data_IF_006384239342
#
_entry.id   IF_006384239342
#
_cell.length_a   1.000
_cell.length_b   1.000
_cell.length_c   1.000
_cell.angle_alpha   90.00
_cell.angle_beta   90.00
_cell.angle_gamma   90.00
#
_symmetry.space_group_name_H-M   'P 1'
#
loop_
_entity.id
_entity.type
_entity.pdbx_description
1 polymer ?
#
# COMPACT_ATOMS: atom_id res chain seq x y z
N UNK A 1 -21.78 0.97 -21.65
CA UNK A 1 -20.11 0.43 -20.90
C UNK A 1 -20.53 -0.29 -19.65
N UNK A 2 -19.92 -1.13 -19.78
CA UNK A 2 -19.84 -1.87 -18.44
C UNK A 2 -19.05 -0.84 -17.22
N UNK A 3 -19.71 -0.68 -16.32
CA UNK A 3 -18.52 -0.28 -15.09
C UNK A 3 -17.73 -1.20 -14.97
N UNK A 4 -16.62 -0.14 -14.87
CA UNK A 4 -15.15 -1.01 -14.17
C UNK A 4 -14.76 0.41 -13.15
N UNK A 5 -14.17 -1.14 -11.71
CA UNK A 5 -13.60 -0.59 -10.88
C UNK A 5 -12.34 -0.46 -10.40
N UNK A 6 -11.52 0.21 -9.87
CA UNK A 6 -10.07 0.41 -9.50
C UNK A 6 -10.07 -0.34 -8.50
N UNK A 7 -9.49 -1.48 -8.76
CA UNK A 7 -9.15 -2.66 -7.34
C UNK A 7 -7.83 -3.25 -7.20
N UNK A 8 -7.60 -3.42 -5.92
CA UNK A 8 -5.81 -3.83 -5.91
C UNK A 8 -6.59 -4.81 -4.33
N UNK A 9 -5.60 -5.75 -3.89
CA UNK A 9 -5.10 -6.57 -2.91
C UNK A 9 -4.32 -5.85 -1.82
N UNK A 10 -4.61 -5.63 -0.36
CA UNK A 10 -4.29 -4.84 0.40
C UNK A 10 -4.09 -5.76 2.20
N UNK A 11 -3.01 -5.49 2.58
CA UNK A 11 -2.75 -5.21 4.24
C UNK A 11 -3.49 -4.17 4.70
N UNK A 12 -4.38 -3.98 5.00
CA UNK A 12 -4.90 -2.96 6.11
C UNK A 12 -3.91 -3.21 7.32
N UNK A 13 -4.12 -1.54 7.56
CA UNK A 13 -3.24 -1.88 8.98
C UNK A 13 -3.88 -1.57 10.37
N UNK A 14 -3.51 -2.09 11.55
CA UNK A 14 -4.56 -1.70 12.84
C UNK A 14 -4.41 -0.17 12.71
N UNK A 15 -5.67 0.08 14.08
CA UNK A 15 -5.87 1.21 14.31
C UNK A 15 -4.47 2.25 14.85
N UNK A 16 -3.84 1.70 16.04
CA UNK A 16 -2.48 2.36 16.40
C UNK A 16 -1.46 2.44 15.71
N UNK A 17 -1.19 2.09 14.83
CA UNK A 17 -0.53 1.85 13.72
C UNK A 17 -0.40 3.17 12.83
N UNK A 18 -1.53 2.98 12.40
CA UNK A 18 -2.32 3.97 11.51
C UNK A 18 -1.70 5.47 12.50
N UNK A 19 -2.28 5.30 13.63
CA UNK A 19 -2.42 6.69 14.59
C UNK A 19 -0.99 7.26 14.60
N UNK A 20 0.28 5.96 15.16
CA UNK A 20 1.56 6.58 15.22
C UNK A 20 2.16 6.61 13.96
N UNK A 21 1.55 6.23 12.70
CA UNK A 21 2.09 6.82 11.54
C UNK A 21 1.54 8.20 10.75
N UNK A 22 0.23 8.57 11.51
CA UNK A 22 -0.10 9.60 11.06
C UNK A 22 0.60 10.84 11.93
N UNK A 23 1.28 10.34 13.21
CA UNK A 23 1.74 11.19 14.10
C UNK A 23 3.13 11.99 13.05
N UNK A 24 3.67 11.61 11.92
CA UNK A 24 4.90 12.07 11.17
C UNK A 24 4.01 12.96 10.15
N UNK A 25 2.54 13.37 9.90
CA UNK A 25 2.53 14.19 9.05
C UNK A 25 2.83 15.63 9.52
N UNK A 26 3.03 15.71 10.72
CA UNK A 26 3.51 17.37 11.04
C UNK A 26 4.83 17.59 11.58
N UNK A 27 5.53 16.73 11.23
CA UNK A 27 6.85 16.61 11.33
C UNK A 27 8.14 17.55 9.95
N UNK A 28 7.24 17.48 8.92
CA UNK A 28 7.75 17.98 7.94
C UNK A 28 6.91 18.74 7.32
N UNK A 29 6.17 20.33 7.80
CA UNK A 29 5.82 21.14 7.56
C UNK A 29 6.01 21.60 5.92
N UNK A 30 7.32 21.86 6.02
CA UNK A 30 7.56 23.17 5.21
C UNK A 30 7.76 21.91 3.48
N UNK A 31 7.27 20.46 3.62
CA UNK A 31 7.54 19.39 2.60
C UNK A 31 5.87 19.90 2.05
N UNK A 32 6.42 20.10 0.60
CA UNK A 32 4.88 20.42 -0.65
C UNK A 32 4.60 18.68 -1.22
N UNK A 33 4.02 17.98 0.16
CA UNK A 33 3.30 16.96 -0.23
C UNK A 33 1.90 17.02 0.09
N UNK A 34 1.03 16.46 -0.20
CA UNK A 34 -0.24 15.64 0.07
C UNK A 34 -0.22 14.46 0.69
N UNK A 35 -0.21 14.51 1.92
CA UNK A 35 -0.65 13.27 3.03
C UNK A 35 -1.56 12.35 2.79
N UNK A 36 -1.65 11.15 3.42
CA UNK A 36 -2.52 9.98 3.05
C UNK A 36 -3.35 10.72 4.28
N UNK A 37 -4.35 10.44 4.30
CA UNK A 37 -5.51 10.21 5.28
C UNK A 37 -5.07 9.15 6.34
N UNK A 38 -5.07 9.14 7.48
CA UNK A 38 -4.91 7.63 8.07
C UNK A 38 -5.41 6.59 7.87
N UNK A 39 -6.85 6.77 7.56
CA UNK A 39 -7.64 5.49 7.38
C UNK A 39 -7.04 4.89 5.97
N UNK A 40 -6.79 5.69 5.40
CA UNK A 40 -6.31 5.00 3.96
C UNK A 40 -4.79 4.28 3.44
N UNK A 41 -4.17 4.38 5.21
CA UNK A 41 -3.09 3.62 5.14
C UNK A 41 -3.14 2.07 5.23
N UNK A 42 -2.51 1.73 4.39
CA UNK A 42 -2.19 0.13 3.92
C UNK A 42 -0.72 -0.26 3.27
N UNK A 43 -0.38 -1.73 3.31
CA UNK A 43 0.59 -2.09 2.39
C UNK A 43 -0.54 -2.69 0.92
N UNK A 44 0.22 -2.09 -0.39
CA UNK A 44 -0.65 -2.51 -1.35
C UNK A 44 0.38 -4.29 -1.40
N UNK A 45 -0.79 -4.98 -1.87
CA UNK A 45 0.04 -6.46 -2.56
C UNK A 45 -0.45 -6.80 -3.72
N UNK A 46 -1.55 -6.25 -4.35
CA UNK A 46 -1.15 -6.23 -6.01
C UNK A 46 -1.92 -5.39 -6.18
N UNK A 47 -1.55 -4.77 -7.56
CA UNK A 47 -2.49 -4.07 -8.39
C UNK A 47 -3.57 -4.73 -9.76
N UNK A 48 -4.46 -4.33 -9.17
CA UNK A 48 -5.25 -5.44 -10.49
C UNK A 48 -5.97 -4.61 -11.54
N UNK A 49 -6.26 -3.41 -11.16
CA UNK A 49 -6.47 -1.72 -12.24
C UNK A 49 -8.00 -1.75 -12.22
N UNK A 50 -8.20 -1.43 -13.41
CA UNK A 50 -9.89 -1.31 -13.63
C UNK A 50 -10.70 -2.43 -14.03
N UNK A 51 -11.15 -3.36 -12.90
CA UNK A 51 -11.92 -4.70 -12.95
C UNK A 51 -13.79 -4.73 -13.40
N UNK A 52 -14.00 -5.33 -14.08
CA UNK A 52 -15.82 -5.54 -14.23
C UNK A 52 -16.26 -6.22 -12.83
N UNK A 53 -17.64 -6.10 -12.77
CA UNK A 53 -18.55 -6.77 -11.26
C UNK A 53 -17.81 -8.21 -11.26
N UNK A 54 -18.00 -8.66 -12.42
CA UNK A 54 -17.89 -10.48 -12.43
C UNK A 54 -16.14 -10.66 -12.37
N UNK A 55 -14.86 -9.81 -13.20
CA UNK A 55 -13.57 -9.87 -12.46
C UNK A 55 -13.62 -9.37 -11.15
N UNK A 56 -14.32 -9.19 -10.41
CA UNK A 56 -14.36 -8.56 -8.92
C UNK A 56 -14.72 -9.74 -8.38
N UNK A 57 -15.57 -10.72 -8.70
CA UNK A 57 -16.19 -11.65 -7.82
C UNK A 57 -14.78 -12.80 -8.04
N UNK A 58 -14.42 -12.81 -9.43
CA UNK A 58 -13.28 -13.59 -9.17
C UNK A 58 -12.31 -13.65 -8.83
N UNK A 59 -11.52 -12.22 -8.65
CA UNK A 59 -10.91 -11.70 -7.46
C UNK A 59 -10.88 -12.11 -5.78
N UNK A 60 -12.48 -11.56 -5.68
CA UNK A 60 -12.63 -12.41 -4.39
C UNK A 60 -12.19 -13.32 -4.03
N UNK A 61 -12.75 -14.54 -5.01
CA UNK A 61 -12.64 -15.96 -4.78
C UNK A 61 -11.22 -16.60 -5.02
N UNK A 62 -10.22 -15.85 -5.77
CA UNK A 62 -8.99 -16.13 -5.51
C UNK A 62 -8.37 -15.60 -3.97
N UNK A 63 -8.45 -14.80 -3.67
CA UNK A 63 -7.97 -13.79 -2.89
C UNK A 63 -8.67 -14.59 -1.69
N UNK A 64 -9.44 -15.09 -1.42
CA UNK A 64 -9.81 -16.26 -0.23
C UNK A 64 -9.40 -17.41 -0.04
N UNK A 65 -9.36 -17.94 -1.30
CA UNK A 65 -8.50 -19.47 -1.31
C UNK A 65 -7.05 -19.31 -1.20
N UNK A 66 -6.62 -18.28 -1.62
CA UNK A 66 -4.79 -17.89 -1.10
C UNK A 66 -5.00 -17.65 0.32
N UNK A 67 -5.48 -16.64 1.03
CA UNK A 67 -5.72 -16.67 2.52
C UNK A 67 -5.62 -17.63 3.24
N UNK A 68 -6.74 -18.52 3.16
CA UNK A 68 -6.65 -20.20 3.34
C UNK A 68 -5.16 -20.79 3.70
N UNK A 69 -4.06 -20.54 3.06
CA UNK A 69 -3.21 -21.28 2.64
C UNK A 69 -2.00 -20.66 3.30
N UNK A 70 -1.82 -19.50 4.06
CA UNK A 70 -1.02 -18.68 4.56
C UNK A 70 -1.64 -18.62 6.07
N UNK A 71 -0.60 -18.48 6.98
CA UNK A 71 -1.04 -18.42 8.33
C UNK A 71 -0.51 -17.01 8.61
N UNK A 72 -1.37 -16.21 9.73
CA UNK A 72 -1.25 -15.24 9.92
C UNK A 72 0.93 -14.82 10.79
N UNK A 73 1.25 -13.45 9.89
CA UNK A 73 2.53 -13.48 10.53
C UNK A 73 2.93 -12.09 10.94
N UNK A 74 4.04 -11.87 11.62
CA UNK A 74 4.35 -10.23 12.12
C UNK A 74 4.99 -9.55 11.12
N UNK A 75 4.89 -8.24 10.89
CA UNK A 75 5.79 -7.68 9.57
C UNK A 75 6.66 -6.14 10.86
N UNK A 76 7.60 -6.12 10.83
CA UNK A 76 8.13 -5.28 11.15
C UNK A 76 8.28 -3.87 10.51
N UNK A 77 7.96 -2.91 10.26
CA UNK A 77 8.42 -1.33 9.85
C UNK A 77 9.49 -0.67 10.71
N UNK A 78 10.52 -0.19 9.35
CA UNK A 78 11.68 -0.26 10.32
C UNK A 78 12.28 1.12 9.84
N UNK A 79 11.71 1.86 8.59
CA UNK A 79 12.10 3.22 8.30
C UNK A 79 11.19 3.83 7.52
N UNK A 80 10.93 5.56 7.72
CA UNK A 80 10.47 6.51 6.84
C UNK A 80 11.54 7.32 6.19
N UNK A 81 11.20 7.26 4.82
CA UNK A 81 12.40 7.61 3.94
C UNK A 81 11.59 8.32 2.84
N UNK A 82 12.19 9.02 1.54
CA UNK A 82 11.81 8.96 0.39
C UNK A 82 11.24 7.94 -0.35
N UNK A 83 10.85 7.68 -1.20
CA UNK A 83 10.63 6.55 -2.11
C UNK A 83 9.68 6.91 -3.56
N UNK A 84 10.03 6.13 -4.64
CA UNK A 84 10.90 4.87 -4.56
C UNK A 84 12.24 5.02 -4.16
N UNK A 85 12.98 4.56 -4.12
CA UNK A 85 14.73 4.90 -3.68
C UNK A 85 15.28 5.22 -5.22
N UNK A 86 16.12 5.69 -4.84
CA UNK A 86 16.72 6.37 -6.33
C UNK A 86 16.26 7.71 -7.23
N UNK A 87 15.08 7.88 -7.09
CA UNK A 87 14.10 8.74 -7.51
C UNK A 87 14.93 10.02 -7.14
N UNK A 88 15.17 11.05 -7.85
CA UNK A 88 15.01 12.30 -7.85
C UNK A 88 14.74 13.14 -9.33
N UNK A 89 13.65 14.40 -8.74
CA UNK A 89 13.05 14.44 -7.88
C UNK A 89 12.17 13.22 -6.96
N UNK A 90 12.61 13.32 -5.57
CA UNK A 90 11.85 12.10 -5.25
C UNK A 90 10.07 11.95 -5.22
N UNK A 91 8.86 10.94 -5.38
CA UNK A 91 7.52 11.41 -5.82
C UNK A 91 6.54 11.12 -4.41
N UNK A 92 7.21 10.31 -3.16
CA UNK A 92 6.77 10.23 -2.47
C UNK A 92 7.68 10.05 -0.70
N UNK A 93 6.72 9.73 0.59
CA UNK A 93 7.62 10.24 1.51
C UNK A 93 6.79 8.21 1.94
N UNK A 94 7.52 6.92 1.87
CA UNK A 94 7.46 5.63 2.39
C UNK A 94 7.96 5.54 4.21
N UNK A 95 6.91 4.58 4.94
CA UNK A 95 7.47 3.50 5.43
C UNK A 95 7.51 2.25 4.50
N UNK A 96 9.26 1.73 5.12
CA UNK A 96 9.16 0.82 4.48
C UNK A 96 9.74 0.08 5.72
N UNK A 97 9.37 -1.09 5.39
CA UNK A 97 8.92 -3.05 6.21
C UNK A 97 10.12 -3.79 5.80
N UNK A 98 10.13 -5.14 6.54
CA UNK A 98 11.42 -6.07 6.12
C UNK A 98 10.30 -6.94 5.28
N UNK A 99 11.05 -7.15 4.18
CA UNK A 99 10.00 -8.23 3.19
C UNK A 99 10.56 -9.51 4.42
N UNK A 100 9.56 -9.72 4.99
CA UNK A 100 9.72 -11.54 5.62
C UNK A 100 9.34 -13.14 4.40
N UNK A 101 9.80 -13.77 4.56
CA UNK A 101 9.67 -15.06 4.04
C UNK A 101 8.12 -15.33 3.35
N UNK A 102 7.18 -14.90 4.57
CA UNK A 102 6.41 -15.15 4.26
C UNK A 102 5.08 -14.24 3.73
N UNK A 103 5.71 -12.75 3.48
CA UNK A 103 5.21 -11.58 2.70
C UNK A 103 5.72 -12.03 1.37
N UNK A 104 7.11 -11.99 1.16
CA UNK A 104 7.15 -12.63 -0.31
C UNK A 104 5.95 -14.06 -0.91
N UNK A 105 6.21 -15.18 0.38
CA UNK A 105 5.52 -15.83 -0.37
C UNK A 105 3.91 -15.56 -0.74
N UNK A 106 3.17 -15.03 0.42
CA UNK A 106 1.74 -14.65 -0.03
C UNK A 106 1.98 -13.58 -1.04
N UNK A 107 2.41 -12.83 -1.39
CA UNK A 107 2.34 -11.86 -2.36
C UNK A 107 2.79 -12.64 -3.56
N UNK A 108 3.63 -13.95 -4.09
CA UNK A 108 3.96 -14.27 -5.21
C UNK A 108 2.79 -15.84 -5.71
N UNK A 109 2.09 -15.92 -3.90
CA UNK A 109 1.07 -17.21 -4.37
C UNK A 109 -0.30 -16.06 -5.08
N UNK A 110 -0.48 -14.86 -4.22
CA UNK A 110 -1.77 -14.48 -4.62
C UNK A 110 -1.38 -13.87 -6.01
N UNK A 111 -0.30 -13.47 -7.16
CA UNK A 111 0.06 -12.92 -8.15
C UNK A 111 -0.52 -13.90 -9.00
N UNK A 112 0.18 -15.25 -8.76
CA UNK A 112 0.28 -16.06 -9.77
C UNK A 112 -1.24 -16.61 -10.02
N UNK A 113 -2.16 -17.07 -8.69
CA UNK A 113 -3.30 -17.16 -9.03
C UNK A 113 -4.13 -16.56 -8.90
N UNK A 114 -3.67 -15.16 -9.32
CA UNK A 114 -4.62 -13.45 -10.12
C UNK A 114 -4.52 -13.94 -11.68
N UNK A 115 -3.59 -13.87 -11.78
CA UNK A 115 -3.21 -14.12 -13.49
C UNK A 115 -3.34 -15.17 -14.00
N UNK A 116 -3.96 -16.32 -13.08
CA UNK A 116 -4.81 -17.34 -13.86
C UNK A 116 -6.41 -17.00 -14.08
N UNK A 117 -6.96 -16.09 -13.31
CA UNK A 117 -8.35 -15.52 -13.59
C UNK A 117 -8.43 -14.20 -14.57
N UNK A 118 -8.01 -13.05 -13.92
CA UNK A 118 -7.34 -12.08 -14.23
C UNK A 118 -6.43 -11.06 -15.44
N UNK A 119 -6.99 -10.80 -16.28
CA UNK A 119 -5.68 -10.20 -16.79
C UNK A 119 -5.56 -8.45 -16.02
N UNK A 120 -4.43 -9.06 -16.06
CA UNK A 120 -3.60 -7.09 -15.24
C UNK A 120 -1.87 -7.50 -15.47
N UNK A 121 -1.80 -6.18 -15.31
CA UNK A 121 -0.11 -5.85 -15.53
C UNK A 121 0.34 -6.01 -14.12
N UNK A 122 1.03 -7.14 -13.26
CA UNK A 122 1.93 -7.79 -12.45
C UNK A 122 2.68 -6.48 -12.32
N UNK A 123 2.92 -6.02 -11.20
CA UNK A 123 4.28 -5.43 -10.17
C UNK A 123 5.28 -6.37 -9.99
N UNK A 124 6.44 -5.92 -10.91
CA UNK A 124 7.63 -6.93 -10.95
C UNK A 124 8.47 -6.88 -9.49
N UNK A 125 8.19 -5.95 -9.12
CA UNK A 125 8.93 -5.76 -8.01
C UNK A 125 8.62 -4.65 -7.12
N UNK A 126 7.69 -5.78 -5.67
CA UNK A 126 7.00 -4.50 -4.94
C UNK A 126 7.67 -4.68 -3.57
N UNK A 127 8.67 -3.42 -2.89
CA UNK A 127 9.26 -3.25 -1.56
C UNK A 127 7.78 -3.09 -0.60
N UNK A 128 7.37 -4.10 0.28
CA UNK A 128 6.50 -3.66 0.89
C UNK A 128 6.73 -2.40 1.50
N UNK A 129 5.76 -1.21 1.83
CA UNK A 129 5.92 -0.08 1.51
C UNK A 129 4.10 0.08 2.28
N UNK A 130 3.93 1.43 2.90
CA UNK A 130 3.12 2.24 2.98
C UNK A 130 3.16 4.07 2.72
N UNK A 131 2.65 4.19 1.58
CA UNK A 131 3.02 5.38 1.08
C UNK A 131 2.16 6.77 2.04
N UNK A 132 2.67 7.11 2.94
CA UNK A 132 2.57 8.39 3.77
C UNK A 132 2.23 9.39 3.37
N UNK A 133 3.08 10.39 2.14
CA UNK A 133 2.81 11.36 1.09
C UNK A 133 3.02 10.96 0.31
N UNK A 134 2.64 12.07 -1.12
CA UNK A 134 2.41 12.47 -2.21
C UNK A 134 3.33 13.53 -2.34
N UNK A 135 4.53 13.77 -3.10
CA UNK A 135 5.54 15.08 -3.02
C UNK A 135 4.55 15.66 -4.61
N UNK A 136 5.01 16.86 -4.31
CA UNK A 136 4.85 17.89 -5.50
C UNK A 136 6.10 18.00 -6.04
N UNK A 137 6.20 16.96 -7.17
CA UNK A 137 7.86 17.33 -7.63
C UNK A 137 8.09 18.23 -8.30
N UNK A 138 7.23 19.65 -8.96
CA UNK A 138 7.22 20.81 -9.20
C UNK A 138 7.87 21.48 -8.30
N UNK A 139 6.99 21.44 -7.27
CA UNK A 139 7.36 22.39 -6.07
C UNK A 139 8.41 21.80 -5.47
N UNK A 140 8.78 20.82 -4.66
CA UNK A 140 9.96 20.51 -4.84
C UNK A 140 11.00 20.95 -4.72
N UNK A 141 11.08 20.78 -6.61
CA UNK A 141 12.18 21.08 -7.48
C UNK A 141 12.58 23.03 -6.89
N UNK A 142 11.56 23.65 -6.67
CA UNK A 142 12.15 24.95 -6.34
C UNK A 142 13.06 25.51 -4.89
N UNK A 143 13.27 24.07 -4.13
CA UNK A 143 14.18 24.15 -3.01
C UNK A 143 15.30 24.23 -3.26
N UNK A 144 16.06 25.09 -2.86
CA UNK A 144 17.13 24.54 -3.19
C UNK A 144 18.20 23.68 -2.12
N UNK A 145 18.95 22.60 -3.26
CA UNK A 145 19.03 21.41 -2.41
C UNK A 145 19.43 21.10 -0.88
N UNK A 146 20.34 22.36 -0.61
CA UNK A 146 20.75 22.65 0.84
C UNK A 146 19.12 22.98 1.84
N UNK A 147 18.32 23.14 1.30
CA UNK A 147 16.70 23.40 1.98
C UNK A 147 15.71 22.47 1.98
N UNK A 148 15.92 21.14 1.35
CA UNK A 148 15.44 20.24 0.88
C UNK A 148 15.11 19.47 2.39
N UNK A 149 14.46 19.17 2.80
CA UNK A 149 13.93 18.52 3.86
C UNK A 149 14.85 17.18 3.90
N UNK A 150 15.28 16.80 5.22
CA UNK A 150 15.72 15.48 5.10
C UNK A 150 15.01 14.49 5.51
N UNK A 151 14.37 12.96 4.73
CA UNK A 151 13.47 12.08 5.17
C UNK A 151 14.64 11.13 5.49
N UNK A 152 14.57 10.47 6.73
CA UNK A 152 15.47 9.59 6.41
C UNK A 152 15.43 9.04 7.96
N UNK A 153 14.25 8.22 8.95
CA UNK A 153 14.11 8.30 10.09
C UNK A 153 13.96 6.77 10.40
N UNK A 154 14.39 6.07 11.43
CA UNK A 154 14.43 4.97 11.98
C UNK A 154 13.13 4.70 13.21
N UNK A 155 12.90 3.94 12.59
CA UNK A 155 11.16 3.38 13.41
C UNK A 155 11.36 1.59 13.80
N UNK A 156 10.56 1.49 14.92
CA UNK A 156 10.49 0.39 15.28
C UNK A 156 9.15 -0.35 15.67
N UNK A 157 8.04 -0.55 14.81
CA UNK A 157 7.08 -0.45 14.52
C UNK A 157 6.25 -1.74 13.86
N UNK A 158 5.97 -2.83 14.90
CA UNK A 158 6.13 -4.25 15.07
C UNK A 158 4.30 -4.46 14.89
N UNK A 159 3.61 -5.50 14.09
CA UNK A 159 2.24 -5.91 13.92
C UNK A 159 1.81 -6.88 13.17
N UNK A 160 0.73 -7.56 14.02
CA UNK A 160 0.27 -9.05 13.40
C UNK A 160 -0.51 -8.50 11.70
N UNK A 161 -0.35 -9.12 10.31
CA UNK A 161 -1.14 -9.52 9.62
C UNK A 161 -1.83 -10.57 9.61
N UNK A 162 -3.33 -10.42 9.74
CA UNK A 162 -3.90 -11.39 10.25
C UNK A 162 -4.50 -11.48 8.86
N UNK A 163 -5.32 -10.59 7.93
CA UNK A 163 -6.29 -10.28 6.83
C UNK A 163 -5.59 -9.85 5.85
N UNK A 164 -6.13 -10.16 4.49
CA UNK A 164 -5.81 -9.84 3.32
C UNK A 164 -7.19 -9.45 2.77
N UNK A 165 -7.55 -7.81 2.25
CA UNK A 165 -8.63 -7.14 1.64
C UNK A 165 -8.55 -7.20 0.51
N UNK A 166 -9.53 -7.29 -0.44
CA UNK A 166 -9.88 -6.48 -1.28
C UNK A 166 -10.46 -5.10 -1.45
N UNK A 167 -10.01 -4.29 -2.44
CA UNK A 167 -9.88 -3.07 -1.77
C UNK A 167 -10.48 -2.35 -3.47
N UNK A 168 -11.59 -1.07 -3.48
CA UNK A 168 -11.95 -0.55 -4.54
C UNK A 168 -11.05 0.79 -4.06
N UNK A 169 -10.71 1.65 -5.45
CA UNK A 169 -10.39 2.78 -4.90
C UNK A 169 -11.06 4.32 -5.84
N UNK A 170 -11.76 4.77 -5.30
CA UNK A 170 -12.56 5.79 -6.23
C UNK A 170 -11.57 7.08 -5.78
N UNK A 171 -11.31 7.90 -7.21
CA UNK A 171 -10.80 9.19 -6.91
C UNK A 171 -12.09 10.12 -6.97
N UNK A 172 -11.95 10.98 -5.70
CA UNK A 172 -12.97 12.16 -5.32
C UNK A 172 -12.02 13.33 -5.25
N UNK A 173 -12.95 14.23 -5.00
CA UNK A 173 -11.86 16.01 -5.20
C UNK A 173 -11.23 15.87 -3.77
N UNK A 174 -11.68 15.26 -2.78
CA UNK A 174 -10.75 15.52 -1.66
C UNK A 174 -9.49 14.60 -1.74
N UNK A 175 -9.26 13.48 -2.42
CA UNK A 175 -8.34 12.66 -2.62
C UNK A 175 -8.61 11.16 -3.18
N UNK A 176 -8.15 10.27 -3.44
CA UNK A 176 -8.94 8.62 -3.43
C UNK A 176 -9.54 8.28 -2.20
N UNK A 177 -10.59 7.58 -2.15
CA UNK A 177 -11.52 7.47 -0.83
C UNK A 177 -11.20 5.36 -1.17
N UNK A 178 -10.87 4.47 -0.55
CA UNK A 178 -10.78 3.31 -0.20
C UNK A 178 -11.88 2.39 0.30
N UNK A 179 -12.25 1.96 0.11
CA UNK A 179 -13.45 0.44 0.31
C UNK A 179 -13.10 -0.32 0.29
N UNK A 180 -13.03 -1.12 1.67
CA UNK A 180 -13.05 -2.76 1.77
C UNK A 180 -14.24 -3.43 1.16
N UNK A 181 -14.36 -4.51 -0.23
CA UNK A 181 -15.26 -4.94 -0.80
C UNK A 181 -14.74 -6.21 0.00
N UNK A 182 -14.30 -7.38 0.27
CA UNK A 182 -13.93 -7.98 1.31
C UNK A 182 -12.58 -8.06 2.05
N UNK A 183 -12.65 -8.80 3.16
CA UNK A 183 -12.01 -9.56 4.00
C UNK A 183 -11.31 -10.80 4.27
N UNK A 184 -10.18 -11.17 4.26
CA UNK A 184 -10.24 -12.79 4.20
C UNK A 184 -9.07 -12.80 5.11
N UNK A 185 -9.54 -13.82 6.58
CA UNK A 185 -8.62 -14.31 7.76
C UNK A 185 -7.65 -14.89 7.26
N UNK A 186 -6.41 -15.11 7.66
CA UNK A 186 -5.70 -15.95 7.00
C UNK A 186 -5.43 -17.16 7.68
N UNK A 187 -5.12 -18.30 6.94
CA UNK A 187 -5.30 -19.57 7.75
C UNK A 187 -6.83 -20.43 7.90
N UNK A 188 -7.75 -19.36 7.60
CA UNK A 188 -9.23 -19.76 7.99
C UNK A 188 -9.92 -19.91 6.76
#
# INVERSE_FOLDING_TARGET
>A
MEKRHRIFVAINLPGDVKKQLAGFFDKWPELPAKWTAKDNLHITLEFMGDLTDEEIGDACLVVKEVAKRHAPFALNLNKVLYGPPKKNPPKLVWVQGETSEELADLKNDLQECLLEKIRFRPDEKVTPHITLARISEWEFKKFDIEERPEINEEIDLQFSVDTIEVMESELKRGGPQYTILESHILGE
#
